data_IF_423665485536
#
_entry.id   IF_423665485536
#
_cell.length_a   1.000
_cell.length_b   1.000
_cell.length_c   1.000
_cell.angle_alpha   90.00
_cell.angle_beta   90.00
_cell.angle_gamma   90.00
#
_symmetry.space_group_name_H-M   'P 1'
#
loop_
_entity.id
_entity.type
_entity.pdbx_description
1 polymer ?
#
# COMPACT_ATOMS: atom_id res chain seq x y z
N UNK A 1 -8.92 11.71 -8.41
CA UNK A 1 -7.19 11.42 -8.66
C UNK A 1 -7.85 9.93 -8.03
N UNK A 2 -7.36 8.94 -8.20
CA UNK A 2 -7.38 7.41 -7.75
C UNK A 2 -6.73 7.35 -6.58
N UNK A 3 -6.96 6.77 -5.07
CA UNK A 3 -6.10 6.48 -4.33
C UNK A 3 -6.19 4.96 -4.98
N UNK A 4 -4.55 4.61 -3.76
CA UNK A 4 -4.18 3.48 -3.82
C UNK A 4 -5.27 2.18 -3.33
N UNK A 5 -4.88 1.18 -3.88
CA UNK A 5 -5.81 -0.10 -3.35
C UNK A 5 -4.80 -1.10 -2.94
N UNK A 6 -5.06 -1.77 -1.74
CA UNK A 6 -4.68 -3.33 -1.48
C UNK A 6 -4.96 -4.16 -1.10
N UNK A 7 -4.34 -5.12 -1.46
CA UNK A 7 -5.12 -6.55 -0.94
C UNK A 7 -3.52 -7.66 -0.32
N UNK A 8 -4.74 -8.17 0.87
CA UNK A 8 -3.85 -9.41 1.62
C UNK A 8 -3.87 -10.20 1.48
N UNK A 9 -2.77 -10.91 -0.17
CA UNK A 9 -2.84 -11.78 -0.65
C UNK A 9 -2.54 -13.51 0.03
N UNK A 10 -1.33 -12.95 0.67
CA UNK A 10 -0.82 -14.24 1.64
C UNK A 10 -0.22 -13.40 2.53
N UNK A 11 0.00 -12.15 3.63
CA UNK A 11 0.45 -11.33 5.01
C UNK A 11 0.01 -12.57 5.86
N UNK A 12 1.03 -12.94 6.80
CA UNK A 12 1.29 -13.89 8.04
C UNK A 12 -0.01 -13.18 8.53
N UNK A 13 0.62 -11.47 8.94
CA UNK A 13 0.09 -10.89 10.08
C UNK A 13 -2.06 -11.36 10.10
N UNK A 14 -2.15 -11.87 8.59
CA UNK A 14 -3.84 -12.12 9.07
C UNK A 14 -4.05 -13.57 9.70
N UNK A 15 -3.13 -13.89 10.14
CA UNK A 15 -3.02 -15.47 10.75
C UNK A 15 -2.46 -15.26 12.34
N UNK A 16 -1.11 -15.12 12.18
CA UNK A 16 -0.15 -15.44 13.44
C UNK A 16 0.69 -14.15 13.75
N UNK A 17 0.49 -13.19 12.54
CA UNK A 17 1.76 -12.16 13.29
C UNK A 17 0.76 -11.07 14.04
N UNK A 18 1.49 -9.84 14.00
CA UNK A 18 1.07 -8.60 14.99
C UNK A 18 0.73 -7.70 13.66
N UNK A 19 -0.22 -7.05 13.89
CA UNK A 19 -1.70 -6.02 13.55
C UNK A 19 -1.66 -4.68 14.79
N UNK A 20 -0.54 -3.90 14.12
CA UNK A 20 -1.28 -2.68 14.58
C UNK A 20 -1.86 -1.60 14.57
N UNK A 21 -2.62 -0.65 15.46
CA UNK A 21 -2.99 0.65 15.73
C UNK A 21 -2.34 1.39 15.63
N UNK A 22 -1.73 2.10 14.59
CA UNK A 22 -1.06 3.13 14.37
C UNK A 22 -1.73 4.49 14.09
N UNK A 23 -1.55 5.75 14.31
CA UNK A 23 -1.83 6.83 13.89
C UNK A 23 -1.46 7.70 12.63
N UNK A 24 -2.43 8.16 11.55
CA UNK A 24 -2.25 8.66 10.74
C UNK A 24 -1.56 10.10 11.14
N UNK A 25 -0.34 10.33 10.63
CA UNK A 25 0.27 11.89 11.19
C UNK A 25 0.46 12.98 9.53
N UNK A 26 -0.39 12.13 8.69
CA UNK A 26 -0.88 13.17 7.18
C UNK A 26 -1.70 12.35 6.55
N UNK A 27 -2.47 12.93 5.93
CA UNK A 27 -3.50 11.92 4.92
C UNK A 27 -2.65 10.93 4.25
N UNK A 28 -3.21 9.36 4.57
CA UNK A 28 -2.51 8.14 3.99
C UNK A 28 -3.37 7.16 3.28
N UNK A 29 -3.24 6.67 2.54
CA UNK A 29 -3.99 5.74 1.10
C UNK A 29 -3.56 4.00 1.99
N UNK A 30 -4.40 3.46 1.25
CA UNK A 30 -4.34 1.69 1.82
C UNK A 30 -3.39 1.48 0.55
N UNK A 31 -2.13 0.57 1.42
CA UNK A 31 -0.88 0.15 0.34
C UNK A 31 0.24 1.00 0.45
N UNK A 32 0.15 2.37 1.39
CA UNK A 32 1.55 2.60 1.96
C UNK A 32 1.73 2.14 2.71
N UNK A 33 3.26 1.94 3.00
CA UNK A 33 3.98 1.72 4.23
C UNK A 33 4.63 2.55 5.05
N UNK A 34 4.96 2.16 6.25
CA UNK A 34 5.04 3.17 7.42
C UNK A 34 6.39 2.43 8.67
N UNK A 35 7.44 3.21 8.97
CA UNK A 35 7.73 2.58 9.80
C UNK A 35 7.07 2.54 11.22
N UNK A 36 7.15 2.14 12.31
CA UNK A 36 6.90 1.97 13.65
C UNK A 36 7.88 3.20 14.60
N UNK A 37 7.66 4.41 14.76
CA UNK A 37 8.07 5.12 15.69
C UNK A 37 8.05 4.66 17.38
N UNK A 38 7.00 3.84 17.89
CA UNK A 38 6.59 3.20 19.45
C UNK A 38 5.49 3.77 19.64
N UNK A 39 4.77 3.16 20.72
CA UNK A 39 3.44 3.86 21.52
C UNK A 39 3.39 5.02 21.66
N UNK A 40 2.34 6.00 21.38
CA UNK A 40 2.06 6.79 21.57
C UNK A 40 2.06 7.39 22.81
N UNK A 41 2.68 8.43 23.34
CA UNK A 41 2.46 8.61 25.14
C UNK A 41 1.33 8.92 25.69
N UNK A 42 0.64 8.68 26.46
CA UNK A 42 -0.46 8.29 26.86
C UNK A 42 -1.52 7.54 26.45
N UNK A 43 -1.11 6.88 25.24
CA UNK A 43 -1.96 5.51 24.83
C UNK A 43 -1.70 3.95 25.28
N UNK A 44 -2.41 3.30 24.88
CA UNK A 44 -2.40 2.05 25.39
C UNK A 44 -1.94 1.20 24.36
N UNK A 45 -2.39 1.60 23.00
CA UNK A 45 -2.28 0.56 21.66
C UNK A 45 -1.99 1.76 20.79
N UNK A 46 -2.46 2.52 20.33
CA UNK A 46 -2.00 3.64 19.81
C UNK A 46 -0.44 3.60 19.22
N UNK A 47 0.00 3.67 18.26
CA UNK A 47 1.87 3.36 17.47
C UNK A 47 1.79 4.67 17.03
N UNK A 48 2.69 5.45 17.19
CA UNK A 48 3.10 6.80 16.21
C UNK A 48 3.92 6.08 14.41
N UNK A 49 3.60 6.42 13.68
CA UNK A 49 4.59 5.96 12.30
C UNK A 49 5.49 7.03 11.97
N UNK A 50 6.14 6.69 10.96
CA UNK A 50 6.92 7.54 10.22
C UNK A 50 7.56 6.93 8.94
N UNK A 51 7.99 7.33 8.10
CA UNK A 51 8.11 7.34 6.61
C UNK A 51 9.19 6.28 6.82
N UNK A 52 9.21 5.70 5.86
CA UNK A 52 10.41 4.21 5.68
C UNK A 52 11.57 4.44 5.55
N UNK A 53 12.32 4.52 6.34
CA UNK A 53 13.78 4.64 6.02
C UNK A 53 14.26 3.27 5.89
N UNK A 54 15.70 3.35 5.78
CA UNK A 54 16.96 2.48 5.86
C UNK A 54 16.89 1.12 6.95
N UNK A 55 16.61 1.96 8.05
CA UNK A 55 17.28 1.59 9.21
C UNK A 55 16.03 0.50 10.10
N UNK A 56 14.60 0.65 9.78
CA UNK A 56 13.72 0.12 10.84
C UNK A 56 13.01 -0.74 9.41
N UNK A 57 11.92 -2.12 10.51
CA UNK A 57 11.24 -2.26 9.27
C UNK A 57 9.87 -1.51 9.39
N UNK A 58 9.25 -1.98 8.14
CA UNK A 58 8.03 -1.32 7.76
C UNK A 58 6.92 -2.32 8.28
N UNK A 59 5.43 -1.68 8.44
CA UNK A 59 4.57 -2.06 8.21
C UNK A 59 3.50 -1.37 7.22
N UNK A 60 2.72 -2.42 6.57
CA UNK A 60 1.39 -2.19 5.63
C UNK A 60 0.60 -1.68 6.16
N UNK A 61 0.18 -0.39 5.39
CA UNK A 61 -1.19 0.13 6.02
C UNK A 61 -2.44 -0.20 5.18
N UNK A 62 -3.22 -1.32 5.88
CA UNK A 62 -4.22 -1.41 4.89
C UNK A 62 -5.51 -1.53 5.96
N UNK A 63 -6.12 -0.10 5.86
CA UNK A 63 -7.51 -0.38 6.84
C UNK A 63 -8.64 -0.54 5.95
N UNK A 64 -9.80 -1.01 6.73
CA UNK A 64 -10.62 -1.79 6.04
C UNK A 64 -11.86 -0.29 5.00
N UNK A 65 -12.00 -0.27 3.89
CA UNK A 65 -12.20 0.53 3.11
C UNK A 65 -13.64 0.73 2.96
N UNK A 66 -14.33 1.97 3.75
CA UNK A 66 -15.89 1.96 3.90
C UNK A 66 -15.87 3.70 3.46
N UNK A 67 -16.71 3.45 1.80
CA UNK A 67 -17.43 4.85 1.29
C UNK A 67 -18.39 5.11 2.03
N UNK A 68 -19.02 5.69 2.26
CA UNK A 68 -20.11 6.21 2.60
C UNK A 68 -21.09 6.87 1.10
N UNK A 69 -20.56 7.69 0.46
CA UNK A 69 -21.27 7.84 -0.73
C UNK A 69 -21.52 7.42 -1.55
N UNK A 70 -22.79 6.47 -1.87
CA UNK A 70 -24.12 6.31 -2.55
C UNK A 70 -23.95 6.68 -3.65
N UNK A 71 -24.11 8.10 -3.90
CA UNK A 71 -24.29 9.49 -4.73
C UNK A 71 -24.25 8.95 -6.62
N UNK A 72 -23.34 8.12 -6.48
CA UNK A 72 -22.51 7.63 -8.16
C UNK A 72 -22.28 6.26 -7.85
N UNK A 73 -22.39 5.03 -8.81
CA UNK A 73 -21.93 4.02 -8.80
C UNK A 73 -20.49 3.78 -8.76
N UNK A 74 -19.71 4.87 -9.26
CA UNK A 74 -18.25 5.02 -9.09
C UNK A 74 -17.93 5.48 -7.90
N UNK A 75 -18.53 6.28 -6.85
CA UNK A 75 -18.19 6.64 -6.01
C UNK A 75 -17.89 5.34 -4.45
N UNK A 76 -18.63 4.56 -4.69
CA UNK A 76 -18.03 3.11 -3.80
C UNK A 76 -17.07 2.57 -3.95
N UNK A 77 -16.15 2.85 -5.28
CA UNK A 77 -14.97 2.72 -5.80
C UNK A 77 -13.96 2.65 -4.26
N UNK A 78 -13.00 1.45 -4.44
CA UNK A 78 -12.05 1.31 -3.58
C UNK A 78 -11.30 2.43 -3.53
N UNK A 79 -10.65 2.84 -4.81
CA UNK A 79 -9.83 3.97 -5.09
C UNK A 79 -10.22 5.23 -4.71
N UNK A 80 -11.70 5.45 -4.38
CA UNK A 80 -11.76 7.07 -3.25
C UNK A 80 -11.89 6.56 -2.10
N UNK A 81 -11.30 5.84 -1.65
CA UNK A 81 -10.78 5.35 -0.26
C UNK A 81 -9.74 6.13 0.13
N UNK A 82 -9.72 7.12 1.26
CA UNK A 82 -8.99 7.99 1.49
C UNK A 82 -8.56 7.65 3.34
N UNK A 83 -7.00 7.82 3.51
CA UNK A 83 -7.00 7.43 5.37
C UNK A 83 -7.08 9.63 5.55
N UNK A 84 -8.06 10.07 6.54
CA UNK A 84 -7.73 11.55 7.02
C UNK A 84 -6.13 11.57 7.88
N UNK A 85 -5.67 12.88 8.03
CA UNK A 85 -4.95 13.20 9.00
C UNK A 85 -5.16 12.95 10.59
N UNK A 86 -5.02 12.26 11.41
CA UNK A 86 -5.05 12.29 12.59
C UNK A 86 -6.10 10.86 13.03
N UNK A 87 -6.20 9.75 11.64
CA UNK A 87 -7.15 9.02 12.01
C UNK A 87 -6.10 7.53 12.65
N UNK A 88 -7.07 6.88 12.87
CA UNK A 88 -6.33 5.82 13.80
C UNK A 88 -6.61 4.53 12.48
N UNK A 89 -5.76 3.80 11.95
CA UNK A 89 -5.78 2.76 11.05
C UNK A 89 -5.26 1.55 11.32
N UNK A 90 -5.26 0.60 10.58
CA UNK A 90 -4.91 -0.88 10.58
C UNK A 90 -3.48 -1.08 9.54
N UNK A 91 -2.63 -1.12 10.66
CA UNK A 91 -1.22 -1.55 9.82
C UNK A 91 -0.89 -2.85 9.94
N UNK A 92 -0.20 -3.95 9.13
CA UNK A 92 0.20 -4.80 9.34
C UNK A 92 1.37 -5.58 9.15
N UNK A 93 1.97 -5.73 10.05
CA UNK A 93 3.30 -6.71 10.10
C UNK A 93 3.54 -7.33 8.71
N UNK A 94 5.03 -7.02 7.93
CA UNK A 94 5.38 -7.38 6.74
C UNK A 94 6.64 -8.54 7.32
N UNK A 95 6.28 -9.69 7.01
CA UNK A 95 7.43 -10.79 7.19
C UNK A 95 8.17 -11.15 5.70
N UNK A 96 9.46 -11.70 5.60
CA UNK A 96 9.58 -12.40 4.62
C UNK A 96 9.22 -12.79 4.17
N UNK A 97 9.02 -13.40 3.01
CA UNK A 97 8.00 -14.44 1.94
C UNK A 97 6.07 -14.11 2.09
N UNK A 98 6.06 -12.68 2.85
CA UNK A 98 4.60 -12.65 2.42
C UNK A 98 4.25 -11.74 1.52
N UNK A 99 3.46 -12.07 0.61
CA UNK A 99 2.42 -11.25 -0.57
C UNK A 99 1.89 -10.11 -0.35
N UNK A 100 1.52 -9.56 -0.94
CA UNK A 100 0.92 -8.51 -1.16
C UNK A 100 0.52 -7.58 -2.31
N UNK A 101 -0.84 -7.19 -2.57
CA UNK A 101 -0.71 -6.18 -4.18
C UNK A 101 -1.40 -5.05 -3.47
N UNK A 102 -0.72 -4.06 -4.28
CA UNK A 102 -0.71 -2.49 -4.30
C UNK A 102 -1.17 -2.17 -5.72
N UNK A 103 -2.33 -1.30 -5.68
CA UNK A 103 -2.63 -1.01 -7.58
C UNK A 103 -1.15 -0.04 -7.88
N UNK A 104 -0.91 0.64 -8.93
CA UNK A 104 0.32 1.28 -9.67
C UNK A 104 0.40 3.13 -8.66
N UNK A 105 -0.74 3.73 -8.62
CA UNK A 105 -1.03 4.66 -7.73
C UNK A 105 -0.33 4.46 -6.01
N UNK A 106 -0.65 3.76 -5.51
CA UNK A 106 0.41 3.36 -4.24
C UNK A 106 2.31 3.51 -4.76
N UNK A 107 2.66 3.37 -5.43
CA UNK A 107 4.17 3.32 -5.71
C UNK A 107 4.51 4.73 -6.72
N UNK A 108 5.67 4.49 -6.16
CA UNK A 108 6.88 5.91 -7.31
C UNK A 108 7.07 4.60 -8.09
N UNK A 109 6.90 4.94 -9.37
CA UNK A 109 7.22 4.20 -10.25
C UNK A 109 8.51 4.78 -10.58
N UNK A 110 9.46 4.03 -11.46
CA UNK A 110 10.66 4.43 -12.03
C UNK A 110 11.02 5.17 -13.51
N UNK A 111 9.99 4.75 -13.91
CA UNK A 111 8.80 5.02 -15.35
C UNK A 111 6.91 4.87 -15.29
N UNK A 112 6.77 4.79 -16.73
CA UNK A 112 5.57 4.84 -17.01
C UNK A 112 4.84 3.93 -16.87
N UNK A 113 4.90 2.74 -16.75
CA UNK A 113 4.65 1.15 -16.28
C UNK A 113 5.68 0.93 -15.58
N UNK A 114 4.68 -0.59 -14.45
CA UNK A 114 5.33 -1.35 -14.00
C UNK A 114 5.89 -2.23 -14.32
N UNK A 115 7.00 -2.80 -13.78
CA UNK A 115 7.79 -3.75 -14.86
C UNK A 115 7.67 -4.91 -13.66
N UNK A 116 7.51 -6.49 -14.23
CA UNK A 116 7.47 -7.89 -13.54
C UNK A 116 9.66 -7.53 -13.24
N UNK A 117 9.85 -8.42 -11.97
CA UNK A 117 11.34 -8.74 -12.11
C UNK A 117 11.88 -7.18 -10.98
N UNK A 118 11.47 -6.14 -11.30
CA UNK A 118 12.07 -5.11 -10.15
C UNK A 118 11.68 -4.79 -8.49
N UNK A 119 12.35 -4.35 -8.33
CA UNK A 119 12.01 -4.57 -6.33
C UNK A 119 11.37 -3.03 -6.09
N UNK A 120 11.22 -3.10 -5.04
CA UNK A 120 10.31 -2.16 -4.49
C UNK A 120 10.73 -1.67 -2.97
N UNK A 121 11.20 -0.52 -2.87
CA UNK A 121 12.38 -0.26 -1.42
C UNK A 121 11.43 1.19 -0.73
N UNK A 122 11.72 0.84 0.55
CA UNK A 122 11.03 2.03 1.31
C UNK A 122 11.84 3.04 0.94
N UNK A 123 10.77 4.26 0.86
CA UNK A 123 11.65 5.69 1.06
C UNK A 123 11.34 6.47 1.91
N UNK A 124 11.99 7.28 2.23
CA UNK A 124 12.64 8.36 3.58
C UNK A 124 11.25 9.61 3.22
N UNK A 125 11.16 9.85 2.07
CA UNK A 125 10.55 11.17 1.38
C UNK A 125 9.14 11.04 1.54
N UNK A 126 8.33 9.77 1.00
CA UNK A 126 7.12 9.20 0.95
C UNK A 126 6.55 7.88 2.23
N UNK A 127 5.48 8.09 1.74
CA UNK A 127 4.68 6.85 2.30
C UNK A 127 4.82 5.77 1.38
N UNK A 128 4.81 5.90 0.20
CA UNK A 128 5.00 4.92 -0.95
C UNK A 128 5.90 4.19 -1.09
N UNK A 129 5.92 3.00 -1.52
CA UNK A 129 7.03 2.24 -1.89
C UNK A 129 7.66 2.84 -3.45
N UNK A 130 9.36 3.14 -3.70
CA UNK A 130 9.88 3.53 -4.58
C UNK A 130 10.46 2.18 -5.78
N UNK A 131 9.75 2.19 -6.83
CA UNK A 131 10.35 1.03 -7.51
C UNK A 131 11.87 1.21 -8.00
N UNK A 132 12.69 0.17 -7.72
CA UNK A 132 14.07 0.23 -8.25
C UNK A 132 14.06 -0.72 -9.13
N UNK A 133 15.32 -0.53 -10.24
CA UNK A 133 15.95 -1.90 -10.83
C UNK A 133 17.03 -3.14 -10.07
N UNK A 134 17.79 -2.30 -9.07
CA UNK A 134 19.07 -2.83 -8.29
C UNK A 134 18.39 -2.38 -6.23
N UNK A 135 19.05 -3.31 -5.48
CA UNK A 135 18.65 -3.15 -4.22
C UNK A 135 20.25 -3.07 -3.71
N UNK A 136 20.33 -1.69 -2.82
CA UNK A 136 21.48 -1.15 -2.97
C UNK A 136 22.08 -1.92 -1.11
N UNK A 137 21.60 -2.72 -0.89
CA UNK A 137 21.38 -3.65 0.16
C UNK A 137 21.33 -2.87 2.24
N UNK A 138 21.43 -1.53 1.81
CA UNK A 138 21.31 -0.62 2.94
C UNK A 138 19.56 -0.64 3.44
N UNK A 139 18.65 -1.02 2.58
CA UNK A 139 17.32 -0.90 2.53
C UNK A 139 16.99 -2.20 3.45
N UNK A 140 15.87 -1.58 4.52
CA UNK A 140 15.84 -1.88 5.27
C UNK A 140 14.02 -2.96 4.94
N UNK A 141 13.37 -2.67 4.09
CA UNK A 141 12.77 -3.35 3.42
C UNK A 141 12.66 -3.46 2.15
N UNK A 142 12.97 -4.24 1.43
CA UNK A 142 12.78 -5.31 0.06
C UNK A 142 11.38 -5.76 -0.49
N UNK A 143 10.80 -5.66 -1.23
CA UNK A 143 9.84 -6.58 -2.19
C UNK A 143 10.50 -6.55 -3.53
N UNK A 144 10.01 -7.67 -4.16
CA UNK A 144 10.36 -7.60 -5.19
C UNK A 144 8.84 -8.10 -6.29
N UNK A 145 8.52 -7.13 -7.41
CA UNK A 145 7.74 -7.43 -8.24
C UNK A 145 7.60 -8.68 -8.94
N UNK A 146 6.68 -10.19 -8.42
CA UNK A 146 6.57 -11.42 -8.98
C UNK A 146 5.65 -11.45 -10.15
N UNK A 147 4.34 -10.28 -10.03
CA UNK A 147 3.12 -10.51 -11.19
C UNK A 147 2.57 -8.90 -11.38
N UNK A 148 2.02 -8.71 -12.27
CA UNK A 148 1.20 -7.61 -12.58
C UNK A 148 -0.28 -8.15 -12.91
N UNK A 149 -1.23 -8.12 -11.95
CA UNK A 149 -2.64 -8.22 -12.21
C UNK A 149 -3.14 -7.02 -12.93
N UNK A 150 -4.19 -7.20 -13.80
CA UNK A 150 -5.04 -6.26 -14.38
C UNK A 150 -6.79 -6.87 -14.02
N UNK A 151 -7.57 -5.84 -13.03
CA UNK A 151 -8.51 -6.26 -12.65
C UNK A 151 -9.44 -5.18 -12.89
N UNK A 152 -10.42 -5.24 -13.75
CA UNK A 152 -11.39 -4.26 -14.39
C UNK A 152 -12.05 -4.70 -15.54
N UNK A 153 -12.98 -4.10 -16.07
CA UNK A 153 -13.97 -4.60 -17.50
C UNK A 153 -13.71 -3.16 -18.34
N UNK A 154 -13.38 -3.41 -19.42
CA UNK A 154 -13.87 -1.53 -20.19
C UNK A 154 -15.28 -2.41 -20.62
N UNK A 155 -16.48 -1.34 -20.23
CA UNK A 155 -17.82 -1.46 -20.71
C UNK A 155 -17.69 -0.55 -21.63
N UNK A 156 -18.03 -0.98 -23.32
CA UNK A 156 -18.07 0.21 -24.52
C UNK A 156 -19.53 0.50 -24.28
N UNK A 157 -19.47 1.67 -23.71
CA UNK A 157 -20.75 2.91 -23.90
C UNK A 157 -20.91 3.13 -25.48
N UNK A 158 -22.18 3.28 -25.96
CA UNK A 158 -22.39 3.37 -27.21
C UNK A 158 -21.98 4.83 -28.00
N UNK A 159 -21.22 5.43 -27.39
CA UNK A 159 -20.31 6.99 -27.50
C UNK A 159 -19.04 6.56 -27.59
N UNK A 160 -18.59 7.30 -28.60
CA UNK A 160 -17.14 7.40 -28.70
C UNK A 160 -16.40 7.44 -27.01
N UNK A 161 -16.25 6.43 -26.75
CA UNK A 161 -15.37 6.47 -25.10
C UNK A 161 -15.68 4.96 -24.58
N UNK A 162 -14.30 4.26 -24.02
CA UNK A 162 -14.38 3.42 -22.92
C UNK A 162 -14.72 3.81 -21.92
N UNK A 163 -16.18 3.46 -20.71
CA UNK A 163 -16.43 3.75 -19.36
C UNK A 163 -15.98 2.60 -18.64
N UNK A 164 -14.23 2.09 -17.98
CA UNK A 164 -14.15 0.78 -17.67
C UNK A 164 -13.38 1.06 -16.90
N UNK A 165 -13.18 1.02 -15.07
CA UNK A 165 -11.97 1.06 -14.22
C UNK A 165 -11.33 -0.33 -14.63
N UNK A 166 -9.76 0.03 -15.22
CA UNK A 166 -9.49 -1.29 -14.96
C UNK A 166 -7.67 -1.08 -14.12
N UNK A 167 -7.85 -2.06 -13.13
CA UNK A 167 -6.72 -1.28 -11.92
C UNK A 167 -5.50 -2.21 -12.41
N UNK A 168 -4.19 -1.75 -12.37
CA UNK A 168 -3.52 -2.69 -12.53
C UNK A 168 -2.98 -2.52 -10.75
N UNK A 169 -2.52 -4.16 -10.65
CA UNK A 169 -2.15 -4.11 -9.63
C UNK A 169 -0.17 -5.02 -9.64
N UNK A 170 0.68 -4.36 -8.22
CA UNK A 170 1.99 -4.88 -8.67
C UNK A 170 1.80 -5.98 -7.46
N UNK A 171 2.05 -7.52 -7.65
CA UNK A 171 2.17 -8.29 -6.98
C UNK A 171 3.38 -8.29 -6.35
N UNK A 172 3.78 -8.38 -4.98
CA UNK A 172 4.99 -8.08 -3.82
C UNK A 172 5.26 -9.00 -3.34
N UNK A 173 6.27 -9.50 -3.40
CA UNK A 173 6.77 -10.78 -2.27
C UNK A 173 7.85 -9.93 -1.55
N UNK A 174 7.52 -10.41 -0.32
CA UNK A 174 8.84 -9.53 1.00
C UNK A 174 10.09 -10.57 0.56
N UNK A 175 11.16 -9.69 0.44
CA UNK A 175 12.33 -10.44 0.14
C UNK A 175 13.07 -10.59 1.79
N UNK A 176 12.92 -8.92 2.07
CA UNK A 176 13.76 -8.63 3.16
C UNK A 176 12.19 -7.51 3.92
N UNK A 177 12.24 -7.35 5.38
CA UNK A 177 12.34 -6.57 6.25
C UNK A 177 12.92 -6.64 7.39
N UNK A 178 13.82 -5.97 7.38
CA UNK A 178 14.86 -6.07 8.70
C UNK A 178 14.16 -6.20 9.95
#
# INVERSE_FOLDING_TARGET
MANSVVRLDKVKSTGVGHIYSVLAPEALQNGFVAALKGLKAGEREIYEIEKAGTTKPVVLIANPAINYDNARQGANSEQEYSIANGEVVRAYELQKTDIFSVTEEGLTLLGTDLVVGNYVIGDASTYKLKESTTVAGTEAFVGKIVRIDTLGTTAVTGQAGSVGRVLKYAVIEVQKNA
#
